data_IF_753894772286
#
_entry.id   IF_753894772286
#
_cell.length_a   1.000
_cell.length_b   1.000
_cell.length_c   1.000
_cell.angle_alpha   90.00
_cell.angle_beta   90.00
_cell.angle_gamma   90.00
#
_symmetry.space_group_name_H-M   'P 1'
#
loop_
_entity.id
_entity.type
_entity.pdbx_description
1 polymer ?
#
# COMPACT_ATOMS: atom_id res chain seq x y z
N UNK A 1 -10.71 -0.76 2.38
CA UNK A 1 -9.60 -1.63 2.46
C UNK A 1 -9.88 -3.17 2.11
N UNK A 2 -10.30 -4.09 1.69
CA UNK A 2 -10.36 -5.63 1.86
C UNK A 2 -9.50 -5.87 2.90
N UNK A 3 -9.87 -7.32 3.69
CA UNK A 3 -8.62 -7.67 4.24
C UNK A 3 -9.22 -9.19 4.21
N UNK A 4 -8.25 -10.20 4.13
CA UNK A 4 -8.44 -11.40 4.00
C UNK A 4 -7.96 -12.04 5.31
N UNK A 5 -8.75 -13.40 5.80
CA UNK A 5 -7.44 -13.88 7.12
C UNK A 5 -7.14 -15.23 6.07
N UNK A 6 -6.16 -15.45 6.49
CA UNK A 6 -5.61 -17.10 5.71
C UNK A 6 -4.76 -17.99 6.96
N UNK A 7 -4.73 -18.97 6.10
CA UNK A 7 -3.85 -19.88 6.68
C UNK A 7 -3.35 -20.90 6.31
N UNK A 8 -2.06 -20.85 6.57
CA UNK A 8 -1.00 -21.77 5.84
C UNK A 8 -0.09 -22.91 6.39
N UNK A 9 0.23 -23.73 5.94
CA UNK A 9 1.23 -24.13 6.65
C UNK A 9 2.82 -24.30 7.26
N UNK A 10 3.39 -24.42 8.52
CA UNK A 10 4.48 -24.17 8.86
C UNK A 10 5.28 -25.28 8.30
N UNK A 11 6.66 -25.33 8.20
CA UNK A 11 7.88 -26.30 8.45
C UNK A 11 7.59 -27.49 9.20
N UNK A 12 7.07 -26.82 10.15
CA UNK A 12 6.78 -28.12 11.60
C UNK A 12 5.43 -28.37 11.53
N UNK A 13 4.78 -28.34 10.42
CA UNK A 13 3.48 -29.38 10.09
C UNK A 13 2.03 -29.00 11.03
N UNK A 14 2.46 -27.82 11.46
CA UNK A 14 1.14 -27.10 12.19
C UNK A 14 0.68 -25.62 11.40
N UNK A 15 -0.50 -25.23 11.16
CA UNK A 15 -1.38 -23.99 10.76
C UNK A 15 -0.79 -22.92 11.68
N UNK A 16 -0.25 -22.17 10.33
CA UNK A 16 0.21 -20.31 10.83
C UNK A 16 -0.91 -19.35 10.33
N UNK A 17 -1.51 -18.89 11.33
CA UNK A 17 -2.75 -17.52 10.93
C UNK A 17 -2.07 -16.23 10.58
N UNK A 18 -2.85 -16.15 9.61
CA UNK A 18 -2.04 -14.89 8.63
C UNK A 18 -3.59 -13.82 7.96
N UNK A 19 -3.06 -12.31 8.52
CA UNK A 19 -3.58 -11.74 7.37
C UNK A 19 -3.49 -10.71 6.59
N UNK A 20 -4.21 -10.38 5.32
CA UNK A 20 -3.78 -9.71 4.43
C UNK A 20 -4.24 -8.72 3.88
N UNK A 21 -3.94 -7.32 4.12
CA UNK A 21 -4.15 -6.02 3.91
C UNK A 21 -3.95 -5.83 1.99
N UNK A 22 -5.17 -5.74 1.64
CA UNK A 22 -5.43 -5.33 0.11
C UNK A 22 -6.12 -4.57 -0.36
N UNK A 23 -5.25 -3.65 -0.71
CA UNK A 23 -5.82 -2.61 -1.78
C UNK A 23 -7.24 -2.38 -2.03
N UNK A 24 -7.47 -1.00 -2.29
CA UNK A 24 -9.01 -1.35 -3.17
C UNK A 24 -9.11 -1.65 -4.55
N UNK A 25 -7.78 -1.65 -5.30
CA UNK A 25 -7.47 -1.75 -6.46
C UNK A 25 -6.74 -3.28 -6.51
N UNK A 26 -6.55 -3.76 -7.68
CA UNK A 26 -5.28 -4.80 -8.17
C UNK A 26 -4.14 -4.35 -7.38
N UNK A 27 -3.35 -4.80 -6.26
CA UNK A 27 -2.50 -4.86 -6.01
C UNK A 27 -1.16 -4.34 -7.09
N UNK A 28 0.12 -3.80 -7.24
CA UNK A 28 0.92 -4.23 -8.17
C UNK A 28 1.96 -4.47 -7.74
N UNK A 29 2.16 -4.58 -5.92
CA UNK A 29 3.08 -5.28 -5.55
C UNK A 29 2.70 -5.97 -4.20
N UNK A 30 3.42 -7.40 -3.65
CA UNK A 30 2.97 -7.94 -2.44
C UNK A 30 4.40 -7.69 -1.50
N UNK A 31 3.70 -7.22 0.11
CA UNK A 31 4.58 -7.61 1.15
C UNK A 31 4.39 -8.45 2.09
N UNK A 32 5.80 -8.78 2.38
CA UNK A 32 5.59 -9.40 3.58
C UNK A 32 5.91 -9.18 5.35
N UNK A 33 5.28 -8.88 5.78
CA UNK A 33 5.74 -8.11 7.25
C UNK A 33 5.85 -9.03 8.26
N UNK A 34 7.29 -9.13 8.89
CA UNK A 34 7.23 -9.71 10.22
C UNK A 34 7.20 -8.89 11.47
N UNK A 35 6.59 -9.53 12.29
CA UNK A 35 6.35 -8.51 13.77
C UNK A 35 7.66 -9.06 14.58
N UNK A 36 7.46 -8.19 15.80
CA UNK A 36 8.52 -8.14 16.82
C UNK A 36 8.04 -9.67 17.97
N UNK A 37 9.33 -9.99 18.76
CA UNK A 37 9.21 -11.26 19.69
C UNK A 37 7.96 -11.01 20.15
N UNK A 38 7.45 -11.87 20.58
CA UNK A 38 6.20 -11.67 21.47
C UNK A 38 5.30 -11.11 21.06
N UNK A 39 4.84 -10.82 19.97
CA UNK A 39 3.65 -10.11 18.95
C UNK A 39 2.94 -10.95 18.61
N UNK A 40 2.20 -9.80 18.28
CA UNK A 40 1.14 -10.74 16.96
C UNK A 40 1.28 -9.59 15.77
N UNK A 41 0.62 -10.74 14.64
CA UNK A 41 0.37 -9.94 13.41
C UNK A 41 -0.43 -8.79 13.23
N UNK A 42 -1.25 -8.38 14.74
CA UNK A 42 -2.51 -7.69 15.25
C UNK A 42 -2.15 -6.29 16.06
N UNK A 43 -0.48 -6.05 15.74
CA UNK A 43 -0.07 -5.44 16.63
C UNK A 43 -0.73 -4.27 15.61
N UNK A 44 -0.48 -2.51 16.82
CA UNK A 44 -0.95 -1.62 16.08
C UNK A 44 0.20 -1.02 15.26
N UNK A 45 1.57 -1.02 15.36
CA UNK A 45 2.41 -0.80 13.99
C UNK A 45 2.09 -1.99 12.68
N UNK A 46 1.65 -3.22 12.99
CA UNK A 46 1.78 -4.22 11.50
C UNK A 46 0.83 -3.77 11.25
N UNK A 47 -0.25 -3.72 11.53
CA UNK A 47 -2.01 -3.47 11.43
C UNK A 47 -1.49 -1.93 10.65
N UNK A 48 -1.13 -0.75 10.97
CA UNK A 48 -1.12 0.39 10.21
C UNK A 48 -0.66 0.77 9.46
N UNK A 49 0.82 -0.02 9.28
CA UNK A 49 1.83 -0.01 8.30
C UNK A 49 1.14 -0.64 7.20
N UNK A 50 1.01 -1.78 7.37
CA UNK A 50 0.10 -2.60 6.35
C UNK A 50 -1.36 -2.42 5.75
N UNK A 51 -1.92 -1.35 6.77
CA UNK A 51 -3.20 -0.96 5.66
C UNK A 51 -2.39 0.71 4.97
N UNK A 52 -1.42 1.33 5.63
CA UNK A 52 -1.36 2.59 4.90
C UNK A 52 -0.40 2.34 3.89
N UNK A 53 0.31 1.05 3.58
CA UNK A 53 0.93 0.39 2.33
C UNK A 53 -0.29 0.30 1.30
N UNK A 54 -1.12 -0.65 2.03
CA UNK A 54 -2.18 -1.08 1.28
C UNK A 54 -3.29 -0.16 0.31
N UNK A 55 -3.49 1.06 0.81
CA UNK A 55 -4.09 2.29 0.47
C UNK A 55 -2.90 2.43 -0.75
N UNK A 56 -1.64 2.07 -1.07
CA UNK A 56 -0.78 2.91 -1.87
C UNK A 56 -0.52 1.73 -2.48
N UNK A 57 -1.48 1.01 -2.39
CA UNK A 57 -1.37 -0.43 -3.90
C UNK A 57 -0.53 -1.83 -3.75
N UNK A 58 0.15 -1.93 -2.48
CA UNK A 58 1.16 -2.58 -1.84
C UNK A 58 -0.07 -3.85 -1.57
N UNK A 59 0.15 -5.22 -1.72
CA UNK A 59 -0.73 -6.01 -0.37
C UNK A 59 -0.24 -6.31 0.20
N UNK A 60 0.15 -6.48 1.90
CA UNK A 60 0.89 -6.60 2.78
C UNK A 60 0.19 -8.40 3.70
N UNK A 61 1.13 -8.96 3.35
CA UNK A 61 0.53 -10.17 4.48
C UNK A 61 1.29 -10.09 5.60
N UNK A 62 1.02 -10.36 6.90
CA UNK A 62 1.14 -10.20 7.94
C UNK A 62 0.64 -12.03 8.80
N UNK A 63 1.22 -12.66 9.45
CA UNK A 63 1.03 -13.69 10.03
C UNK A 63 1.39 -13.84 11.77
N UNK A 64 0.57 -14.59 12.65
CA UNK A 64 1.36 -14.92 13.59
C UNK A 64 2.51 -15.93 13.62
N UNK A 65 3.66 -15.63 14.17
CA UNK A 65 4.62 -17.17 14.53
C UNK A 65 4.11 -18.15 15.24
N UNK A 66 4.77 -19.47 14.89
CA UNK A 66 4.34 -20.60 16.09
C UNK A 66 4.43 -19.90 17.87
N UNK A 67 2.88 -20.33 17.91
CA UNK A 67 2.68 -20.52 19.33
C UNK A 67 2.41 -19.09 19.67
N UNK A 68 2.22 -18.28 19.03
CA UNK A 68 1.63 -16.81 18.99
C UNK A 68 0.62 -16.48 18.20
N UNK A 69 -0.37 -15.46 18.68
CA UNK A 69 -1.49 -15.08 18.34
C UNK A 69 -2.97 -16.22 17.98
N UNK A 70 -3.04 -16.49 16.64
CA UNK A 70 -4.38 -17.40 16.17
C UNK A 70 -3.19 -18.57 15.37
N UNK A 71 -1.85 -18.47 15.51
CA UNK A 71 -0.63 -19.62 14.87
C UNK A 71 -1.38 -21.02 15.71
N UNK A 72 -0.94 -22.01 15.43
CA UNK A 72 -0.74 -23.28 16.33
C UNK A 72 1.03 -23.49 16.39
N UNK A 73 0.34 -24.73 16.93
CA UNK A 73 2.27 -25.19 18.26
C UNK A 73 2.65 -24.40 19.22
N UNK A 74 3.47 -24.60 19.48
CA UNK A 74 4.18 -24.41 21.15
C UNK A 74 5.01 -23.11 21.07
N UNK A 75 4.98 -22.17 21.64
CA UNK A 75 6.21 -21.15 21.68
C UNK A 75 7.10 -21.85 22.12
N UNK A 76 7.19 -22.63 22.74
CA UNK A 76 8.73 -23.11 23.99
C UNK A 76 9.73 -23.70 22.28
N UNK A 77 8.87 -24.61 21.60
CA UNK A 77 9.49 -24.94 20.26
C UNK A 77 9.87 -24.22 19.33
N UNK A 78 9.62 -22.83 19.34
CA UNK A 78 10.19 -21.99 18.40
C UNK A 78 11.63 -21.49 18.36
N UNK A 79 12.32 -21.62 17.36
CA UNK A 79 13.89 -20.86 17.23
C UNK A 79 13.71 -19.64 16.55
N UNK A 80 14.61 -18.62 16.52
CA UNK A 80 15.51 -18.37 15.44
C UNK A 80 15.28 -18.83 13.94
N UNK A 81 16.20 -19.64 13.92
CA UNK A 81 15.88 -20.30 12.72
C UNK A 81 14.58 -21.08 11.95
N UNK A 82 13.62 -21.72 13.11
CA UNK A 82 12.35 -22.05 13.19
C UNK A 82 11.53 -20.66 12.29
N UNK A 83 11.46 -19.43 12.95
CA UNK A 83 10.76 -18.26 12.75
C UNK A 83 11.48 -17.84 11.10
N UNK A 84 12.87 -18.27 10.11
CA UNK A 84 13.54 -17.59 9.34
C UNK A 84 12.93 -18.87 8.33
N UNK A 85 12.58 -19.80 8.96
CA UNK A 85 11.58 -21.05 7.97
C UNK A 85 10.24 -20.63 7.55
N UNK A 86 9.58 -20.23 8.96
CA UNK A 86 8.55 -19.94 8.45
C UNK A 86 8.48 -18.76 7.70
N UNK A 87 9.32 -17.55 7.93
CA UNK A 87 9.10 -16.42 6.79
C UNK A 87 9.19 -16.63 5.31
N UNK A 88 9.77 -17.69 4.86
CA UNK A 88 9.84 -18.54 3.95
C UNK A 88 8.79 -19.23 3.22
N UNK A 89 8.22 -20.09 4.35
CA UNK A 89 6.70 -20.51 3.75
C UNK A 89 5.41 -19.58 3.68
N UNK A 90 5.79 -18.43 4.80
CA UNK A 90 4.98 -17.34 3.91
C UNK A 90 5.27 -16.55 2.60
N UNK A 91 6.11 -16.76 2.13
CA UNK A 91 6.74 -16.24 0.91
C UNK A 91 6.52 -17.18 -0.03
N UNK A 92 6.14 -18.51 0.10
CA UNK A 92 6.26 -19.45 -0.26
C UNK A 92 4.52 -19.70 -0.89
N UNK A 93 3.90 -19.52 0.12
CA UNK A 93 2.16 -19.64 0.24
C UNK A 93 2.28 -18.37 -0.60
N UNK A 94 2.69 -17.02 -0.69
CA UNK A 94 1.69 -15.89 -1.35
C UNK A 94 2.34 -16.16 -3.00
N UNK A 95 3.80 -16.74 -3.11
CA UNK A 95 3.73 -16.97 -4.47
C UNK A 95 3.04 -17.87 -5.26
N UNK A 96 2.46 -18.96 -4.55
CA UNK A 96 1.91 -19.98 -4.84
C UNK A 96 0.06 -19.27 -5.27
N UNK A 97 -0.37 -18.40 -4.27
CA UNK A 97 -1.92 -18.06 -4.24
C UNK A 97 -1.78 -16.80 -4.78
N UNK A 98 -0.88 -16.42 -4.93
CA UNK A 98 -1.33 -14.31 -5.26
C UNK A 98 -0.01 -14.05 -6.03
N UNK A 99 1.39 -13.66 -5.62
CA UNK A 99 2.47 -13.30 -6.08
C UNK A 99 3.50 -13.18 -5.07
N UNK A 100 4.87 -14.07 -5.41
CA UNK A 100 5.83 -13.50 -4.27
C UNK A 100 5.83 -12.12 -3.61
N UNK A 101 6.63 -12.12 -2.92
CA UNK A 101 6.26 -10.66 -1.83
C UNK A 101 8.04 -10.11 -2.81
N UNK A 102 7.59 -8.66 -2.84
CA UNK A 102 8.71 -7.89 -3.47
C UNK A 102 9.69 -7.29 -2.37
N UNK A 103 8.59 -6.82 -1.39
CA UNK A 103 9.11 -5.70 -0.05
C UNK A 103 8.87 -7.17 0.87
N UNK A 104 9.66 -6.66 1.64
CA UNK A 104 10.25 -7.36 2.93
C UNK A 104 10.20 -6.42 4.16
N UNK A 105 9.46 -6.29 5.23
CA UNK A 105 9.54 -5.60 6.42
C UNK A 105 9.56 -6.41 7.36
N UNK A 106 10.24 -6.11 8.70
CA UNK A 106 10.61 -6.64 9.58
C UNK A 106 10.27 -5.70 10.58
N UNK A 107 9.56 -5.71 11.79
CA UNK A 107 9.47 -5.16 13.35
C UNK A 107 10.45 -5.86 14.28
N UNK A 108 11.39 -5.21 14.86
CA UNK A 108 12.65 -5.09 16.10
C UNK A 108 13.20 -7.13 15.67
N UNK A 109 12.94 -8.07 16.24
CA UNK A 109 13.69 -9.55 16.31
C UNK A 109 13.04 -9.80 14.91
N UNK A 110 11.95 -9.77 14.13
CA UNK A 110 11.24 -9.53 13.32
C UNK A 110 11.71 -8.90 12.00
N UNK A 111 12.54 -7.86 12.03
CA UNK A 111 13.64 -7.58 11.37
C UNK A 111 15.12 -7.92 11.19
N UNK A 112 15.77 -8.95 12.49
CA UNK A 112 16.37 -9.42 12.38
C UNK A 112 16.21 -10.78 11.43
N UNK A 113 15.16 -11.40 11.69
CA UNK A 113 14.33 -12.56 10.64
C UNK A 113 14.57 -12.30 9.31
N UNK A 114 13.89 -11.24 9.00
CA UNK A 114 14.01 -10.89 7.21
C UNK A 114 14.78 -10.64 6.73
N UNK A 115 16.01 -10.18 7.83
CA UNK A 115 17.19 -9.67 7.13
C UNK A 115 18.20 -10.79 6.77
N UNK A 116 17.44 -12.03 7.66
CA UNK A 116 18.43 -13.64 7.49
C UNK A 116 17.41 -14.34 6.08
N UNK A 117 16.34 -14.83 6.12
CA UNK A 117 15.10 -14.66 5.35
C UNK A 117 15.24 -14.14 3.81
N UNK A 118 15.59 -13.10 3.44
CA UNK A 118 16.08 -12.17 2.33
C UNK A 118 16.51 -12.68 1.08
N UNK A 119 17.76 -13.29 1.13
CA UNK A 119 18.22 -14.30 0.44
C UNK A 119 17.77 -14.75 0.02
N UNK A 120 16.88 -16.22 0.43
CA UNK A 120 16.50 -17.38 0.01
C UNK A 120 14.90 -16.68 -0.68
N UNK A 121 14.41 -15.47 -0.78
CA UNK A 121 13.50 -14.96 -1.55
C UNK A 121 13.88 -14.39 -2.57
N UNK A 122 14.16 -14.69 -3.50
CA UNK A 122 14.47 -14.56 -5.10
C UNK A 122 13.73 -12.90 -5.44
N UNK A 123 12.33 -13.13 -5.61
CA UNK A 123 12.03 -11.80 -6.03
C UNK A 123 11.61 -10.48 -4.91
N UNK A 124 12.28 -10.36 -3.83
CA UNK A 124 12.28 -9.09 -3.25
C UNK A 124 12.98 -8.42 -3.24
N UNK A 125 13.01 -7.07 -3.98
CA UNK A 125 13.69 -6.29 -4.31
C UNK A 125 14.40 -5.58 -3.50
N UNK A 126 13.39 -5.38 -1.96
CA UNK A 126 13.77 -4.53 -1.13
C UNK A 126 13.43 -4.91 0.22
N UNK A 127 14.08 -4.79 1.32
CA UNK A 127 13.80 -5.08 2.44
C UNK A 127 14.22 -3.94 2.98
N UNK A 128 13.18 -3.57 4.28
CA UNK A 128 13.08 -2.65 5.68
C UNK A 128 13.16 -3.36 6.52
N UNK A 129 13.68 -2.44 7.69
CA UNK A 129 13.72 -3.29 9.30
C UNK A 129 13.38 -1.78 9.58
N UNK A 130 12.42 -2.14 10.85
CA UNK A 130 11.88 -0.90 11.86
C UNK A 130 12.47 -1.56 13.37
N UNK A 131 13.20 -0.51 13.63
CA UNK A 131 13.79 -1.01 15.33
C UNK A 131 14.49 -2.18 15.39
N UNK A 132 15.20 -3.10 14.37
CA UNK A 132 15.38 -4.12 14.36
C UNK A 132 16.98 -4.06 15.08
N UNK A 133 17.68 -5.50 15.41
CA UNK A 133 18.58 -5.75 16.39
C UNK A 133 19.40 -6.27 15.36
N UNK A 134 20.80 -5.47 15.24
CA UNK A 134 21.87 -6.10 14.63
C UNK A 134 21.75 -7.64 14.43
N UNK A 135 22.36 -8.00 15.61
CA UNK A 135 22.29 -9.47 16.15
C UNK A 135 20.72 -10.26 16.93
N UNK A 136 20.35 -11.04 16.25
CA UNK A 136 19.03 -12.39 17.37
C UNK A 136 19.36 -12.39 18.90
N UNK A 137 20.61 -11.98 18.82
CA UNK A 137 21.34 -12.39 20.41
C UNK A 137 20.61 -11.31 21.34
N UNK A 138 20.64 -10.22 20.79
CA UNK A 138 19.79 -9.12 21.05
C UNK A 138 18.66 -9.19 22.45
N UNK A 139 18.34 -10.62 21.86
CA UNK A 139 16.73 -10.72 22.57
C UNK A 139 17.33 -10.90 24.07
N UNK A 140 18.55 -11.79 24.07
CA UNK A 140 18.87 -12.60 25.43
C UNK A 140 18.98 -11.48 26.71
N UNK A 141 19.16 -9.95 25.98
CA UNK A 141 18.59 -8.88 27.25
C UNK A 141 17.45 -9.13 28.11
N UNK A 142 16.78 -9.86 27.23
CA UNK A 142 15.30 -9.12 27.90
C UNK A 142 15.28 -11.00 28.89
N UNK A 143 16.67 -11.76 28.86
CA UNK A 143 16.28 -13.11 29.20
C UNK A 143 17.38 -12.78 30.36
N UNK A 144 18.22 -12.23 30.90
CA UNK A 144 19.06 -11.88 31.65
C UNK A 144 18.80 -13.10 33.12
N UNK A 145 17.88 -12.36 33.66
CA UNK A 145 17.32 -13.02 34.93
C UNK A 145 17.10 -14.45 35.19
N UNK A 146 16.82 -15.12 34.01
CA UNK A 146 16.44 -16.41 33.40
C UNK A 146 17.39 -17.47 32.87
N UNK A 147 18.49 -16.64 31.88
CA UNK A 147 19.49 -17.22 31.16
C UNK A 147 19.99 -18.09 31.47
N UNK A 148 20.89 -18.22 32.95
CA UNK A 148 21.23 -19.13 33.67
C UNK A 148 20.53 -20.72 33.94
N UNK A 149 19.14 -19.80 34.37
CA UNK A 149 17.87 -20.89 34.49
C UNK A 149 17.78 -21.91 33.35
N UNK A 150 17.50 -20.89 32.11
CA UNK A 150 17.15 -22.21 31.08
C UNK A 150 18.42 -23.11 30.55
N UNK A 151 19.75 -22.39 30.90
CA UNK A 151 20.79 -23.41 30.35
C UNK A 151 21.13 -24.58 31.22
N UNK A 152 20.86 -24.52 32.90
CA UNK A 152 20.87 -25.41 33.65
C UNK A 152 19.57 -26.29 33.51
N UNK A 153 18.44 -26.10 33.60
CA UNK A 153 16.70 -26.91 33.86
C UNK A 153 16.75 -27.06 32.16
N UNK A 154 17.45 -26.98 30.86
CA UNK A 154 17.08 -26.84 30.09
C UNK A 154 15.44 -25.83 29.21
N UNK A 155 14.81 -25.33 30.33
CA UNK A 155 13.51 -24.60 29.73
C UNK A 155 13.39 -23.71 30.88
N UNK A 156 13.17 -22.36 31.20
CA UNK A 156 12.22 -21.99 31.89
C UNK A 156 11.12 -20.93 31.37
N UNK A 157 10.29 -20.10 32.06
CA UNK A 157 9.13 -19.59 32.01
C UNK A 157 9.63 -18.09 32.35
N UNK A 158 9.27 -16.91 31.49
CA UNK A 158 9.94 -15.90 31.86
C UNK A 158 8.98 -14.75 31.37
N UNK A 159 8.60 -13.65 32.24
CA UNK A 159 7.71 -12.59 31.80
C UNK A 159 8.41 -11.60 31.06
N UNK A 160 7.27 -11.34 29.31
CA UNK A 160 8.10 -10.74 28.57
C UNK A 160 7.09 -9.44 28.11
N UNK A 161 7.12 -8.76 28.66
CA UNK A 161 5.89 -7.30 28.35
C UNK A 161 4.52 -7.92 28.91
N UNK A 162 4.63 -8.38 30.37
CA UNK A 162 3.48 -8.64 31.03
C UNK A 162 2.63 -10.63 30.40
N UNK A 163 3.64 -10.82 29.75
CA UNK A 163 3.09 -11.98 29.15
C UNK A 163 4.33 -13.18 30.12
N UNK A 164 3.72 -14.39 30.15
CA UNK A 164 4.45 -15.34 30.50
C UNK A 164 4.75 -16.12 29.29
N UNK A 165 6.45 -16.73 28.96
CA UNK A 165 6.57 -17.24 27.89
C UNK A 165 7.58 -18.33 28.04
N UNK A 166 7.88 -19.82 27.95
CA UNK A 166 8.54 -20.76 27.82
C UNK A 166 9.27 -20.72 26.93
N UNK A 167 10.64 -20.64 27.30
CA UNK A 167 11.82 -20.22 26.82
C UNK A 167 13.37 -21.93 26.75
N UNK A 168 13.12 -22.54 26.04
CA UNK A 168 13.98 -23.67 25.67
C UNK A 168 15.32 -23.22 25.11
N UNK A 169 16.45 -23.80 25.91
CA UNK A 169 17.69 -23.82 25.85
C UNK A 169 18.24 -24.25 24.44
N UNK A 170 17.18 -25.02 23.21
CA UNK A 170 18.06 -24.75 22.10
C UNK A 170 17.62 -23.35 21.56
N UNK A 171 16.59 -22.59 21.54
CA UNK A 171 16.10 -21.22 21.29
C UNK A 171 17.63 -19.93 21.41
N UNK A 172 18.16 -20.66 22.41
CA UNK A 172 19.45 -19.76 22.67
C UNK A 172 20.96 -19.92 22.44
N UNK A 173 21.08 -21.65 21.91
CA UNK A 173 21.90 -22.20 21.34
C UNK A 173 21.54 -21.45 19.83
N UNK A 174 20.52 -21.64 19.29
CA UNK A 174 19.92 -21.19 17.92
C UNK A 174 20.81 -19.95 17.31
N UNK A 175 20.26 -19.23 18.35
CA UNK A 175 20.84 -17.74 18.13
C UNK A 175 22.11 -17.27 18.12
N UNK A 176 22.91 -18.23 18.68
CA UNK A 176 24.57 -18.47 18.47
C UNK A 176 25.09 -18.56 16.85
N UNK A 177 24.45 -19.82 15.73
CA UNK A 177 24.55 -20.23 15.13
C UNK A 177 24.73 -18.93 13.73
N UNK A 178 24.02 -17.97 14.28
CA UNK A 178 24.05 -16.61 12.94
C UNK A 178 25.26 -15.77 13.25
N UNK A 179 25.13 -15.12 11.82
CA UNK A 179 26.27 -14.45 11.44
C UNK A 179 25.57 -13.23 10.88
N UNK A 180 25.26 -12.38 11.49
CA UNK A 180 24.69 -10.98 10.66
C UNK A 180 25.57 -10.32 9.72
N UNK A 181 26.46 -10.02 10.25
CA UNK A 181 27.87 -9.72 9.59
C UNK A 181 27.75 -10.44 7.65
N UNK A 182 27.57 -11.49 7.67
CA UNK A 182 27.68 -12.35 6.26
C UNK A 182 26.43 -11.89 5.84
N UNK A 183 25.61 -12.33 6.60
CA UNK A 183 24.13 -12.19 5.78
C UNK A 183 23.47 -10.63 5.47
N UNK A 184 24.18 -9.67 6.03
CA UNK A 184 23.66 -8.29 5.57
C UNK A 184 24.91 -7.96 4.45
N UNK A 185 26.05 -8.37 4.63
CA UNK A 185 27.15 -7.96 4.06
C UNK A 185 26.22 -8.84 2.18
N UNK A 186 26.06 -9.76 2.20
CA UNK A 186 25.48 -10.52 0.95
C UNK A 186 24.10 -10.04 0.91
N UNK A 187 23.30 -9.45 1.68
CA UNK A 187 21.89 -9.22 1.13
C UNK A 187 21.46 -9.03 -0.30
N UNK A 188 22.06 -8.13 -1.24
CA UNK A 188 21.96 -8.33 -2.16
C UNK A 188 20.63 -7.13 -3.03
N UNK A 189 19.90 -6.47 -2.28
CA UNK A 189 18.64 -5.85 -2.50
C UNK A 189 19.14 -4.19 -1.68
N UNK A 190 17.97 -3.50 -1.87
CA UNK A 190 18.16 -2.39 -1.32
C UNK A 190 17.87 -2.44 0.34
N UNK A 191 17.89 -1.99 0.94
CA UNK A 191 17.93 -2.13 2.46
C UNK A 191 16.91 -0.57 2.80
N UNK A 192 16.40 -0.35 3.26
CA UNK A 192 16.01 0.94 4.70
C UNK A 192 15.46 0.40 6.00
N UNK A 193 16.64 1.34 6.68
CA UNK A 193 16.25 1.16 7.96
C UNK A 193 15.46 2.05 8.33
N UNK A 194 14.70 1.96 9.90
CA UNK A 194 13.98 3.20 10.61
C UNK A 194 14.14 2.60 11.87
N UNK A 195 14.79 3.50 12.23
CA UNK A 195 14.65 3.83 14.26
C UNK A 195 15.32 4.49 14.56
N UNK A 196 14.76 4.83 15.99
CA UNK A 196 14.69 5.89 16.56
C UNK A 196 15.64 5.73 17.50
N UNK A 197 15.97 7.27 17.70
CA UNK A 197 17.67 7.47 18.85
C UNK A 197 16.85 7.21 20.13
N UNK A 198 15.24 6.91 20.26
CA UNK A 198 14.72 7.16 22.00
C UNK A 198 14.48 5.81 22.18
N UNK A 199 15.05 4.79 20.99
CA UNK A 199 14.66 3.48 21.71
C UNK A 199 15.35 2.54 22.75
N UNK A 200 14.71 2.62 23.92
CA UNK A 200 14.82 2.06 24.52
C UNK A 200 15.15 0.91 24.79
N UNK A 201 14.86 -0.21 24.19
CA UNK A 201 14.79 -1.64 23.99
C UNK A 201 15.80 -2.47 23.04
N UNK A 202 15.85 -1.54 21.65
CA UNK A 202 16.93 -1.66 20.88
C UNK A 202 17.35 -0.80 20.34
N UNK A 203 18.91 -0.49 21.50
CA UNK A 203 19.37 1.21 20.91
C UNK A 203 19.89 1.76 19.33
N UNK A 204 19.81 2.19 19.24
CA UNK A 204 19.91 3.24 17.96
C UNK A 204 21.56 2.76 17.18
N UNK A 205 22.19 2.44 18.22
CA UNK A 205 23.95 1.86 17.26
C UNK A 205 23.60 0.71 16.59
N UNK A 206 21.98 -0.61 16.84
CA UNK A 206 22.31 -1.38 15.90
C UNK A 206 21.95 -0.95 14.75
N UNK A 207 21.02 -0.01 14.37
CA UNK A 207 20.74 0.72 13.49
C UNK A 207 22.22 0.68 12.46
N UNK A 208 23.29 1.89 12.79
CA UNK A 208 24.56 2.14 12.30
C UNK A 208 25.12 0.88 11.99
N UNK A 209 24.99 -0.30 12.87
CA UNK A 209 25.76 -1.04 12.98
C UNK A 209 25.44 -2.04 11.34
N UNK A 210 23.80 -2.54 11.45
CA UNK A 210 23.00 -2.86 9.78
C UNK A 210 23.63 -1.49 9.31
N UNK A 211 23.67 -0.66 8.91
CA UNK A 211 24.09 0.28 7.64
C UNK A 211 25.38 0.11 7.63
N UNK A 212 26.18 0.14 8.26
CA UNK A 212 27.52 0.12 7.95
C UNK A 212 28.05 -1.56 7.29
N UNK A 213 27.28 -2.43 7.97
CA UNK A 213 27.66 -3.74 7.04
C UNK A 213 26.89 -4.04 5.97
N UNK A 214 25.93 -3.31 5.67
CA UNK A 214 24.91 -3.57 4.49
C UNK A 214 26.07 -2.85 3.34
N UNK A 215 25.62 -3.38 2.26
CA UNK A 215 26.03 -2.98 0.93
C UNK A 215 25.34 -1.77 0.33
N UNK A 216 25.19 -1.31 -0.27
CA UNK A 216 24.33 -0.34 -1.66
C UNK A 216 23.50 -1.06 -2.63
N UNK A 217 21.97 -0.58 -2.43
CA UNK A 217 21.89 0.67 -2.09
C UNK A 217 21.66 0.52 -0.33
N UNK A 218 21.68 1.71 0.54
CA UNK A 218 20.82 1.34 1.33
C UNK A 218 20.42 2.84 2.11
N UNK A 219 19.43 2.96 2.87
CA UNK A 219 19.41 4.01 3.29
C UNK A 219 18.64 4.40 5.12
N UNK A 220 19.00 5.15 5.46
CA UNK A 220 18.76 5.41 6.94
C UNK A 220 17.43 6.63 7.34
N UNK A 221 16.54 6.22 8.13
CA UNK A 221 15.81 7.72 8.31
C UNK A 221 15.05 7.22 9.64
N UNK A 222 15.12 8.27 10.60
CA UNK A 222 15.33 8.36 12.29
C UNK A 222 13.82 8.76 12.02
N UNK A 223 13.63 7.83 13.14
CA UNK A 223 11.71 8.35 13.66
C UNK A 223 11.67 8.83 14.60
N UNK A 224 12.59 9.66 15.12
CA UNK A 224 12.89 10.34 16.15
C UNK A 224 12.83 10.15 17.51
N UNK A 225 11.77 10.78 18.09
CA UNK A 225 10.77 10.42 19.35
C UNK A 225 9.68 9.45 19.11
N UNK A 226 10.06 8.15 18.22
CA UNK A 226 9.02 7.13 18.61
C UNK A 226 9.42 6.29 19.49
N UNK A 227 8.55 5.51 19.85
CA UNK A 227 8.88 4.24 20.69
C UNK A 227 8.79 3.03 20.12
N UNK A 228 9.89 1.68 20.75
CA UNK A 228 9.69 0.53 20.09
C UNK A 228 9.32 0.09 19.45
N UNK A 229 7.51 0.20 20.04
CA UNK A 229 6.42 -0.27 19.37
C UNK A 229 5.87 0.37 18.07
N UNK A 230 6.63 1.86 17.94
CA UNK A 230 5.47 2.66 17.44
C UNK A 230 4.09 2.85 17.80
N UNK A 231 3.90 3.13 19.02
CA UNK A 231 2.33 2.91 19.90
C UNK A 231 1.30 4.13 19.42
N UNK A 232 2.10 5.16 18.91
CA UNK A 232 1.08 6.00 18.20
C UNK A 232 1.59 6.28 16.90
N UNK A 233 -0.06 6.25 16.57
CA UNK A 233 -0.27 6.37 15.20
C UNK A 233 -0.03 7.26 13.97
N UNK A 234 0.31 8.43 14.77
CA UNK A 234 1.70 8.82 13.57
C UNK A 234 3.02 8.16 13.36
N UNK A 235 2.87 8.41 14.38
CA UNK A 235 4.66 7.31 14.04
C UNK A 235 4.09 6.16 12.81
N UNK A 236 3.27 5.24 13.50
CA UNK A 236 3.35 4.32 12.50
C UNK A 236 2.92 4.81 10.83
N UNK A 237 1.82 5.55 11.04
CA UNK A 237 1.93 6.35 9.81
C UNK A 237 2.89 7.09 8.89
N UNK A 238 3.60 7.76 9.28
CA UNK A 238 4.83 8.39 9.15
C UNK A 238 5.97 7.56 8.50
N UNK A 239 6.04 6.18 9.29
CA UNK A 239 7.04 4.90 9.06
C UNK A 239 6.33 4.17 7.60
N UNK A 240 5.08 4.28 7.41
CA UNK A 240 4.24 3.87 6.24
C UNK A 240 4.55 4.59 5.48
N UNK A 241 4.75 6.00 5.41
CA UNK A 241 4.60 6.93 4.44
C UNK A 241 6.18 6.64 3.88
N UNK A 242 7.25 6.67 4.74
CA UNK A 242 8.51 6.69 4.31
C UNK A 242 8.86 5.42 3.23
N UNK A 243 8.54 4.39 4.02
CA UNK A 243 8.42 3.26 3.58
C UNK A 243 8.17 2.94 1.64
N UNK A 244 7.12 3.51 1.51
CA UNK A 244 6.22 3.34 0.78
C UNK A 244 6.99 4.52 -0.66
N UNK A 245 7.26 5.76 -0.10
CA UNK A 245 7.38 6.28 -1.36
C UNK A 245 9.14 5.62 -1.05
N UNK A 246 9.90 5.26 -0.42
CA UNK A 246 11.28 4.59 -0.99
C UNK A 246 11.22 3.32 -1.70
N UNK A 247 10.13 2.70 -1.38
CA UNK A 247 10.24 0.76 -2.22
C UNK A 247 9.50 1.35 -3.54
N UNK A 248 8.90 2.26 -3.89
CA UNK A 248 8.42 2.64 -4.94
C UNK A 248 9.24 2.96 -6.37
N UNK A 249 10.52 2.93 -5.76
CA UNK A 249 12.05 2.74 -6.86
C UNK A 249 12.45 1.83 -6.93
N UNK A 250 12.11 0.36 -6.30
CA UNK A 250 12.79 -0.64 -6.21
C UNK A 250 11.89 -2.00 -6.69
N UNK A 251 10.46 -1.52 -6.37
CA UNK A 251 9.32 -1.92 -6.61
C UNK A 251 8.93 -2.34 -8.16
N UNK A 252 8.99 -2.83 -8.88
CA UNK A 252 8.34 -3.43 -10.10
C UNK A 252 6.75 -3.39 -10.44
N UNK A 253 6.49 -1.66 -10.42
CA UNK A 253 4.73 -1.37 -11.39
C UNK A 253 4.89 -2.53 -12.01
N UNK A 254 3.91 -3.13 -12.29
CA UNK A 254 3.28 -4.06 -13.11
C UNK A 254 2.78 -3.07 -13.84
N UNK A 255 3.15 -2.15 -14.82
CA UNK A 255 2.37 -1.63 -15.81
C UNK A 255 2.47 -2.93 -17.17
N UNK A 256 0.86 -3.87 -16.70
CA UNK A 256 1.10 -4.59 -17.73
C UNK A 256 0.83 -4.04 -19.10
N UNK A 257 1.50 -4.37 -19.79
CA UNK A 257 1.29 -3.72 -21.25
C UNK A 257 -0.05 -3.49 -21.93
N UNK A 258 -0.29 -1.72 -21.12
CA UNK A 258 -1.14 -1.73 -21.31
C UNK A 258 -1.51 -1.45 -22.86
N UNK A 259 -2.44 -1.66 -23.54
CA UNK A 259 -2.44 -1.52 -25.20
C UNK A 259 -3.33 0.10 -25.11
N UNK A 260 -3.15 0.80 -26.32
CA UNK A 260 -3.64 2.12 -26.26
C UNK A 260 -5.05 2.16 -26.03
N UNK A 261 -5.53 2.89 -25.35
CA UNK A 261 -6.67 3.28 -24.92
C UNK A 261 -7.31 3.19 -23.42
N UNK A 262 -8.32 3.16 -23.08
CA UNK A 262 -8.51 3.11 -21.49
C UNK A 262 -9.29 2.07 -21.02
N UNK A 263 -8.86 1.17 -20.21
CA UNK A 263 -9.25 -0.19 -19.71
C UNK A 263 -9.77 -0.06 -18.14
N UNK A 264 -10.83 -0.76 -18.62
CA UNK A 264 -11.88 -1.24 -17.26
C UNK A 264 -11.96 -2.20 -16.48
N UNK A 265 -11.74 -2.67 -15.43
CA UNK A 265 -11.57 -3.63 -14.75
C UNK A 265 -12.77 -3.93 -13.37
N UNK A 266 -13.64 -4.60 -13.06
CA UNK A 266 -14.69 -5.21 -11.95
C UNK A 266 -13.22 -5.14 -10.98
N UNK A 267 -13.60 -4.62 -10.17
CA UNK A 267 -12.46 -4.05 -8.47
C UNK A 267 -12.43 -5.09 -7.37
N UNK A 268 -13.38 -6.47 -7.87
CA UNK A 268 -13.52 -7.49 -7.22
C UNK A 268 -13.93 -7.12 -5.69
N UNK A 269 -14.99 -6.36 -5.16
CA UNK A 269 -15.29 -5.88 -4.03
C UNK A 269 -16.30 -5.07 -4.31
N UNK A 270 -17.27 -5.21 -3.74
CA UNK A 270 -18.35 -3.90 -4.05
C UNK A 270 -19.19 -4.50 -5.28
N UNK A 271 -20.44 -4.14 -5.34
CA UNK A 271 -21.33 -4.30 -6.68
C UNK A 271 -21.13 -3.45 -7.84
N UNK A 272 -20.86 -2.50 -7.81
CA UNK A 272 -20.29 -1.71 -8.87
C UNK A 272 -18.67 -0.91 -8.90
N UNK A 273 -17.93 -1.10 -8.02
CA UNK A 273 -16.74 -0.62 -8.02
C UNK A 273 -15.61 -1.02 -9.20
N UNK A 274 -15.91 -0.22 -9.72
CA UNK A 274 -14.39 -0.39 -10.94
C UNK A 274 -12.88 -0.02 -10.92
N UNK A 275 -12.32 -0.73 -11.38
CA UNK A 275 -10.75 0.28 -11.52
C UNK A 275 -10.66 0.53 -13.16
N UNK A 276 -10.08 1.81 -13.02
CA UNK A 276 -10.08 2.31 -14.71
C UNK A 276 -8.51 2.38 -14.54
N UNK A 277 -8.00 2.64 -15.81
CA UNK A 277 -6.48 2.52 -16.29
C UNK A 277 -6.90 3.27 -17.92
N UNK A 278 -6.21 4.63 -17.47
CA UNK A 278 -5.86 5.35 -18.91
C UNK A 278 -3.94 5.62 -18.77
N UNK A 279 -3.61 4.95 -19.58
CA UNK A 279 -2.25 5.16 -20.03
C UNK A 279 -1.37 4.89 -18.28
N UNK A 280 -0.38 5.50 -17.40
CA UNK A 280 -0.30 5.62 -16.84
C UNK A 280 -1.13 6.03 -15.29
N UNK A 281 -2.01 6.21 -15.93
CA UNK A 281 -3.15 6.69 -14.64
C UNK A 281 -4.31 5.45 -13.96
N UNK A 282 -4.30 5.66 -12.85
CA UNK A 282 -5.15 4.60 -12.44
C UNK A 282 -6.30 5.67 -11.45
N UNK A 283 -7.47 5.13 -11.74
CA UNK A 283 -8.56 6.13 -11.19
C UNK A 283 -9.49 4.76 -10.82
N UNK A 284 -10.47 5.25 -9.86
CA UNK A 284 -11.60 4.28 -9.46
C UNK A 284 -13.22 4.85 -10.01
N UNK A 285 -13.89 4.05 -10.36
CA UNK A 285 -15.06 4.67 -10.28
C UNK A 285 -16.31 3.64 -9.23
N UNK A 286 -17.68 4.25 -8.89
CA UNK A 286 -18.49 3.08 -8.10
C UNK A 286 -19.71 4.13 -8.44
N UNK A 287 -20.52 3.58 -8.02
CA UNK A 287 -22.22 4.38 -7.77
C UNK A 287 -21.87 4.70 -6.08
N UNK A 288 -22.76 5.86 -5.70
CA UNK A 288 -23.43 5.64 -4.35
C UNK A 288 -24.32 4.94 -3.75
N UNK A 289 -23.63 5.43 -2.69
CA UNK A 289 -24.63 4.20 -1.52
C UNK A 289 -26.52 4.37 -1.67
N UNK A 290 -26.76 5.38 -2.49
CA UNK A 290 -28.23 6.11 -2.55
C UNK A 290 -28.61 4.60 -4.04
N UNK A 291 -27.49 4.67 -4.90
CA UNK A 291 -27.39 3.37 -5.66
C UNK A 291 -27.35 2.20 -5.39
N UNK A 292 -26.63 1.65 -4.17
CA UNK A 292 -26.62 0.57 -3.84
C UNK A 292 -25.31 0.53 -4.26
N UNK A 293 -24.48 1.25 -4.65
CA UNK A 293 -22.19 1.27 -4.44
C UNK A 293 -22.11 1.60 -3.39
N UNK A 294 -21.06 1.96 -3.01
CA UNK A 294 -19.81 2.05 -2.02
C UNK A 294 -19.43 3.38 -1.86
N UNK A 295 -19.81 4.30 -3.09
CA UNK A 295 -19.29 5.23 -2.99
C UNK A 295 -17.45 5.66 -2.74
N UNK A 296 -16.76 4.83 -3.74
CA UNK A 296 -15.44 4.20 -3.42
C UNK A 296 -14.64 5.43 -4.57
N UNK A 297 -15.65 5.52 -5.45
CA UNK A 297 -15.00 6.71 -6.80
C UNK A 297 -16.13 7.42 -7.61
N UNK A 298 -15.89 8.66 -8.16
CA UNK A 298 -16.86 9.05 -8.54
C UNK A 298 -17.80 8.52 -10.35
N UNK A 299 -18.99 8.44 -9.98
CA UNK A 299 -19.50 8.03 -11.14
C UNK A 299 -19.63 7.83 -12.47
N UNK A 300 -19.71 6.84 -12.46
CA UNK A 300 -19.69 6.76 -14.64
C UNK A 300 -20.46 8.09 -15.22
N UNK A 301 -21.23 8.90 -14.88
CA UNK A 301 -21.63 10.17 -15.02
C UNK A 301 -21.15 11.64 -14.78
N UNK A 302 -20.57 11.44 -13.03
CA UNK A 302 -19.32 12.51 -13.01
C UNK A 302 -18.28 12.10 -13.99
N UNK A 303 -17.62 11.10 -13.87
CA UNK A 303 -16.55 11.35 -15.23
C UNK A 303 -16.93 11.29 -16.50
N UNK A 304 -17.89 11.23 -17.12
CA UNK A 304 -18.37 12.13 -18.21
C UNK A 304 -18.54 13.82 -18.20
N UNK A 305 -18.90 14.43 -16.90
CA UNK A 305 -19.14 15.51 -16.90
C UNK A 305 -17.57 16.18 -16.74
N UNK A 306 -16.82 15.33 -15.91
CA UNK A 306 -15.30 15.68 -15.36
C UNK A 306 -14.99 15.81 -17.01
N UNK A 307 -15.12 14.91 -17.48
CA UNK A 307 -14.15 15.03 -19.26
C UNK A 307 -14.54 16.42 -19.60
N UNK A 308 -15.67 16.37 -19.89
CA UNK A 308 -16.59 17.51 -20.28
C UNK A 308 -15.59 18.78 -19.89
N UNK A 309 -16.04 19.32 -18.69
CA UNK A 309 -15.31 19.93 -17.72
C UNK A 309 -13.69 20.44 -17.54
N UNK A 310 -13.08 19.33 -17.46
CA UNK A 310 -11.67 19.25 -17.82
C UNK A 310 -11.16 19.79 -19.16
N UNK A 311 -12.00 19.33 -20.38
CA UNK A 311 -11.77 19.68 -21.86
C UNK A 311 -12.30 21.35 -22.26
N UNK A 312 -13.18 21.68 -21.13
CA UNK A 312 -13.92 22.93 -21.42
C UNK A 312 -12.52 23.85 -20.86
N UNK A 313 -12.13 23.92 -19.95
CA UNK A 313 -11.31 24.40 -19.44
C UNK A 313 -9.65 24.62 -20.11
N UNK A 314 -9.17 23.54 -20.22
CA UNK A 314 -8.12 23.30 -20.58
C UNK A 314 -8.45 24.39 -22.60
N UNK A 315 -9.20 23.76 -23.31
CA UNK A 315 -9.72 24.76 -24.57
C UNK A 315 -9.66 26.20 -23.80
N UNK A 316 -10.41 26.62 -22.61
CA UNK A 316 -10.14 28.16 -22.70
C UNK A 316 -8.68 28.67 -22.66
N UNK A 317 -8.04 28.03 -21.48
CA UNK A 317 -6.89 28.26 -21.23
C UNK A 317 -5.89 28.15 -22.53
N UNK A 318 -5.90 27.59 -23.42
CA UNK A 318 -5.05 27.36 -24.83
C UNK A 318 -5.29 28.64 -25.80
N UNK A 319 -6.84 29.06 -25.72
CA UNK A 319 -6.83 30.32 -26.24
C UNK A 319 -6.72 31.23 -25.74
N UNK A 320 -6.76 31.73 -24.32
CA UNK A 320 -6.70 33.09 -24.11
C UNK A 320 -4.91 33.19 -23.79
N UNK A 321 -3.88 31.93 -23.62
CA UNK A 321 -2.38 32.28 -23.80
C UNK A 321 -1.85 32.26 -25.34
N UNK A 322 -2.97 32.21 -26.20
CA UNK A 322 -2.31 32.58 -27.93
C UNK A 322 -3.38 33.49 -28.12
N UNK A 323 -3.20 34.48 -27.32
CA UNK A 323 -4.38 35.41 -27.57
C UNK A 323 -3.78 36.84 -26.73
N UNK A 324 -2.67 35.99 -25.71
CA UNK A 324 -2.19 37.20 -24.42
C UNK A 324 -3.66 37.73 -23.57
N UNK A 325 -4.52 36.90 -23.35
CA UNK A 325 -5.75 37.18 -22.29
C UNK A 325 -5.56 36.96 -21.09
N UNK A 326 -5.57 37.95 -20.18
CA UNK A 326 -4.65 37.85 -18.83
C UNK A 326 -5.84 37.17 -18.25
N UNK A 327 -6.03 35.82 -18.35
CA UNK A 327 -6.86 34.86 -17.45
C UNK A 327 -6.02 34.08 -16.56
N UNK A 328 -6.78 34.25 -15.19
CA UNK A 328 -5.63 33.81 -13.90
C UNK A 328 -6.15 32.48 -13.87
N UNK A 329 -7.70 32.32 -13.79
CA UNK A 329 -8.11 30.88 -13.46
C UNK A 329 -9.77 30.89 -14.23
N UNK A 330 -9.69 29.52 -14.86
CA UNK A 330 -10.92 28.82 -15.33
C UNK A 330 -11.18 27.69 -13.81
N UNK A 331 -13.19 27.76 -13.53
CA UNK A 331 -13.42 27.57 -12.97
C UNK A 331 -14.75 26.55 -13.73
N UNK A 332 -14.94 25.00 -13.92
CA UNK A 332 -16.37 25.09 -14.78
C UNK A 332 -16.98 23.82 -13.52
N UNK A 333 -18.27 24.64 -12.80
CA UNK A 333 -18.54 23.68 -12.43
C UNK A 333 -20.01 22.97 -13.39
N UNK A 334 -20.37 21.28 -12.78
CA UNK A 334 -21.16 20.96 -14.15
C UNK A 334 -21.82 19.71 -13.18
N UNK A 335 -23.28 19.90 -13.64
CA UNK A 335 -24.72 19.04 -13.07
C UNK A 335 -24.92 17.97 -14.30
N UNK A 336 -25.00 16.87 -14.19
CA UNK A 336 -26.04 16.34 -15.09
C UNK A 336 -27.51 15.65 -14.40
N UNK A 337 -28.58 16.08 -15.56
CA UNK A 337 -30.12 15.31 -14.40
C UNK A 337 -30.66 14.86 -16.19
N UNK A 338 -31.30 14.32 -15.99
CA UNK A 338 -32.42 13.68 -17.25
C UNK A 338 -33.98 14.96 -16.98
N UNK A 339 -34.07 15.79 -17.82
CA UNK A 339 -35.25 16.55 -17.87
C UNK A 339 -36.14 16.01 -19.10
N UNK A 340 -37.78 16.56 -18.92
CA UNK A 340 -38.14 15.81 -19.91
C UNK A 340 -38.12 16.93 -21.31
N UNK A 341 -38.19 16.27 -22.30
CA UNK A 341 -38.01 16.73 -23.68
C UNK A 341 -39.09 17.99 -24.10
N UNK A 342 -40.06 17.57 -23.54
CA UNK A 342 -40.90 19.10 -23.40
C UNK A 342 -40.73 20.37 -22.56
N UNK A 343 -39.80 20.65 -21.81
CA UNK A 343 -39.15 21.55 -20.96
C UNK A 343 -37.92 21.82 -21.70
N UNK A 344 -37.30 21.41 -22.29
CA UNK A 344 -35.61 21.71 -22.99
C UNK A 344 -35.93 22.43 -24.26
N UNK A 345 -35.97 24.01 -24.19
CA UNK A 345 -36.04 24.62 -25.64
C UNK A 345 -34.76 24.19 -26.74
N UNK A 346 -33.92 23.86 -26.09
CA UNK A 346 -32.27 23.69 -26.94
C UNK A 346 -32.44 21.87 -27.16
N UNK A 347 -33.62 21.50 -27.53
CA UNK A 347 -33.17 19.67 -27.52
C UNK A 347 -34.49 19.67 -28.70
N UNK A 348 -33.98 18.69 -29.72
CA UNK A 348 -34.40 18.19 -31.15
C UNK A 348 -35.45 17.52 -30.99
N UNK A 349 -35.11 16.32 -29.58
CA UNK A 349 -36.12 15.28 -29.36
C UNK A 349 -37.49 16.26 -28.71
N UNK A 350 -38.77 15.82 -28.89
CA UNK A 350 -39.78 16.57 -28.68
C UNK A 350 -40.95 15.59 -27.28
N UNK A 351 -40.15 14.46 -27.65
CA UNK A 351 -41.35 13.49 -26.83
C UNK A 351 -40.17 12.79 -25.41
N UNK A 352 -40.72 12.50 -24.57
CA UNK A 352 -39.66 11.53 -23.67
C UNK A 352 -38.93 12.51 -22.21
N UNK A 353 -37.21 11.65 -22.32
CA UNK A 353 -36.56 12.00 -21.32
C UNK A 353 -35.64 12.65 -22.17
N UNK A 354 -34.68 13.67 -21.84
CA UNK A 354 -33.49 13.72 -22.48
C UNK A 354 -32.17 14.30 -21.75
N UNK A 355 -30.64 13.60 -21.88
CA UNK A 355 -29.57 14.19 -20.67
C UNK A 355 -29.49 15.53 -20.89
N UNK A 356 -29.50 16.10 -19.63
CA UNK A 356 -28.98 17.47 -19.67
C UNK A 356 -27.70 18.03 -19.17
N UNK A 357 -26.86 18.72 -19.31
CA UNK A 357 -25.34 18.54 -19.01
C UNK A 357 -25.34 20.42 -19.02
N UNK A 358 -25.87 20.60 -17.07
CA UNK A 358 -25.23 21.90 -17.21
C UNK A 358 -23.63 22.07 -17.47
N UNK A 359 -23.54 23.79 -17.37
CA UNK A 359 -22.04 24.09 -17.51
C UNK A 359 -22.25 25.51 -16.34
N UNK A 360 -21.43 25.85 -15.53
CA UNK A 360 -21.10 27.60 -15.16
C UNK A 360 -19.90 27.14 -15.32
N UNK A 361 -19.25 28.68 -15.85
CA UNK A 361 -18.29 28.88 -16.22
C UNK A 361 -17.74 29.99 -15.50
N UNK A 362 -16.55 29.96 -14.41
CA UNK A 362 -16.19 31.27 -13.86
C UNK A 362 -14.67 31.72 -14.58
N UNK A 363 -14.35 32.54 -15.00
CA UNK A 363 -13.20 33.38 -15.28
C UNK A 363 -12.58 34.00 -14.21
N UNK A 364 -11.52 34.00 -13.57
CA UNK A 364 -10.86 34.93 -13.01
C UNK A 364 -9.99 35.24 -13.45
N UNK A 365 -9.50 36.63 -13.63
CA UNK A 365 -8.20 37.54 -13.96
C UNK A 365 -9.30 39.13 -14.44
N UNK A 366 -8.40 40.32 -15.10
CA UNK A 366 -8.79 41.02 -15.16
C UNK A 366 -9.13 41.09 -16.69
N UNK A 367 -10.34 40.84 -16.57
CA UNK A 367 -11.23 40.65 -18.18
C UNK A 367 -11.89 41.22 -18.82
N UNK A 368 -11.97 42.10 -19.80
CA UNK A 368 -13.15 42.75 -20.48
C UNK A 368 -13.93 42.38 -20.80
N UNK A 369 -15.46 42.78 -21.27
CA UNK A 369 -16.59 42.36 -21.02
C UNK A 369 -16.45 41.25 -22.68
N UNK A 370 -15.77 41.86 -23.66
CA UNK A 370 -15.65 41.29 -24.69
C UNK A 370 -14.70 40.14 -24.82
N UNK A 371 -13.54 39.96 -24.03
CA UNK A 371 -12.74 38.74 -23.68
C UNK A 371 -13.73 37.60 -22.63
N UNK A 372 -14.45 37.91 -21.90
CA UNK A 372 -15.53 36.88 -21.39
C UNK A 372 -16.37 36.74 -22.31
N UNK A 373 -16.74 37.23 -22.92
CA UNK A 373 -18.03 36.72 -24.34
C UNK A 373 -17.11 35.81 -24.76
N UNK A 374 -16.11 36.56 -25.34
CA UNK A 374 -15.37 35.00 -25.95
C UNK A 374 -14.80 34.21 -25.91
N UNK A 375 -14.53 33.95 -24.43
CA UNK A 375 -13.69 32.43 -24.00
C UNK A 375 -15.33 31.73 -23.89
N UNK A 376 -16.04 32.10 -23.48
CA UNK A 376 -17.24 31.68 -22.97
C UNK A 376 -17.87 30.74 -24.46
N UNK A 377 -17.31 31.66 -25.52
CA UNK A 377 -17.71 31.02 -27.13
C UNK A 377 -16.77 29.96 -27.45
N UNK A 378 -15.73 29.98 -27.61
CA UNK A 378 -14.22 28.96 -26.87
C UNK A 378 -14.45 28.31 -26.30
N UNK A 379 -15.04 28.33 -25.11
CA UNK A 379 -15.59 27.07 -24.04
C UNK A 379 -16.89 25.92 -25.25
N UNK A 380 -17.24 26.30 -25.68
CA UNK A 380 -18.74 25.65 -26.94
C UNK A 380 -17.58 24.55 -27.93
N UNK A 381 -16.60 24.89 -27.93
CA UNK A 381 -15.59 24.50 -29.45
C UNK A 381 -14.73 23.78 -28.36
N UNK A 382 -14.54 23.07 -27.53
CA UNK A 382 -14.06 22.11 -26.90
C UNK A 382 -13.99 20.45 -27.48
N UNK A 383 -13.45 19.96 -28.11
CA UNK A 383 -13.52 18.18 -28.91
C UNK A 383 -14.48 17.50 -27.85
N UNK A 384 -14.53 17.56 -26.84
CA UNK A 384 -15.19 16.81 -25.86
C UNK A 384 -16.50 17.19 -26.46
N UNK A 385 -17.37 18.61 -26.11
CA UNK A 385 -18.59 19.03 -26.57
C UNK A 385 -19.03 19.06 -27.64
N UNK A 386 -18.34 18.68 -28.60
CA UNK A 386 -18.71 18.64 -29.80
C UNK A 386 -18.67 17.07 -30.28
N UNK A 387 -17.82 16.29 -29.58
CA UNK A 387 -18.46 14.87 -29.63
C UNK A 387 -19.60 14.41 -29.33
N UNK A 388 -20.35 15.16 -27.84
CA UNK A 388 -21.46 14.97 -27.27
C UNK A 388 -22.30 15.36 -28.01
N UNK A 389 -22.44 16.25 -29.10
CA UNK A 389 -23.15 17.00 -30.23
C UNK A 389 -23.34 16.14 -31.42
N UNK A 390 -22.57 15.17 -31.71
CA UNK A 390 -22.48 14.59 -32.85
C UNK A 390 -22.77 13.25 -33.20
N UNK A 391 -22.73 12.79 -33.84
CA UNK A 391 -23.04 11.14 -34.34
C UNK A 391 -21.62 10.26 -33.70
N UNK A 392 -21.69 9.50 -32.45
CA UNK A 392 -20.49 8.51 -32.27
C UNK A 392 -21.34 6.84 -32.68
N UNK A 393 -20.46 6.49 -32.87
CA UNK A 393 -20.39 5.12 -33.55
C UNK A 393 -19.27 4.69 -32.25
N UNK A 394 -20.66 3.30 -31.43
CA UNK A 394 -19.85 2.60 -30.67
C UNK A 394 -20.30 1.19 -30.68
N UNK A 395 -19.11 0.38 -31.72
CA UNK A 395 -19.32 -1.41 -31.88
C UNK A 395 -18.87 -1.56 -30.82
N UNK A 396 -19.44 -2.38 -30.38
CA UNK A 396 -19.19 -3.97 -29.57
C UNK A 396 -18.81 -5.28 -29.87
N UNK A 397 -18.15 -5.64 -29.59
CA UNK A 397 -17.68 -7.21 -29.93
C UNK A 397 -16.46 -7.85 -28.49
N UNK A 398 -17.31 -9.21 -28.58
CA UNK A 398 -16.40 -10.14 -27.20
C UNK A 398 -15.08 -9.93 -27.71
N UNK A 399 -14.39 -10.37 -26.95
CA UNK A 399 -13.26 -10.63 -26.93
C UNK A 399 -13.14 -12.37 -26.95
N UNK A 400 -12.43 -12.80 -28.34
CA UNK A 400 -12.83 -14.27 -27.70
C UNK A 400 -11.64 -15.02 -26.96
#
# INVERSE_FOLDING_TARGET
>A
MPFKTLRFPSPQGHELAAGLDLPDTEPHSYALFAHCFTCSKDSKAAVGISRALAARGIAVMRFDFTGLGASGGDFADSTFSSNIGELLAAADYLRAQYQAPQLLIGHSLGGAAMLSAAHAIVEARAVATIAAPYHPKHIERLLVDSKERILAAGEATVDIGGRPFTIRRQFLQDLEQHDPAKTIGALGKALLILHSPRDSIVGIDNAATIFTAAKHPKSFVSLDDADHLLSRAKDAAYAADVLAAWASRYLETHAAERGPGVRIVEAGHGKFAQDIFAGRHRLRADEPESAGGMDTGPSPYDLLVAALGSCTAMTIRVYAESRNIPLERVVVDLAHAKAHAADCADCETREGRVDRIERVITLEGDLDPQQRAKLLEIANKCPVHRTLQSEVSMPTRLAG
#
